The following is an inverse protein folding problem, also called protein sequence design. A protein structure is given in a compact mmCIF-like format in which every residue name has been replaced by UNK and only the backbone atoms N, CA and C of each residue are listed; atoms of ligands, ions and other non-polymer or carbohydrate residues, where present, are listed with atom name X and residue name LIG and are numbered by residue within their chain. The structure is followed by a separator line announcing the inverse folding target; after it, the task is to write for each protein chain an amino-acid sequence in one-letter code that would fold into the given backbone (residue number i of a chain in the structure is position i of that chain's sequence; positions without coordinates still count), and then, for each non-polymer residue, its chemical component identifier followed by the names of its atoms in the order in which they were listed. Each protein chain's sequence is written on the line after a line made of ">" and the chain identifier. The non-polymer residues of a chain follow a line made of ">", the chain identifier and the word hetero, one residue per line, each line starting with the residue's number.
data_IF_764284638742
#
_entry.id   IF_764284638742
#
_cell.length_a   1.000
_cell.length_b   1.000
_cell.length_c   1.000
_cell.angle_alpha   90.00
_cell.angle_beta   90.00
_cell.angle_gamma   90.00
#
_symmetry.space_group_name_H-M   'P 1'
#
loop_
_entity.id
_entity.type
_entity.pdbx_description
1 polymer ?
#
# COMPACT_ATOMS: atom_id res chain seq x y z
N UNK A 1 -69.72 -43.08 -25.52
CA UNK A 1 -70.63 -41.44 -25.53
C UNK A 1 -70.10 -41.25 -24.09
N UNK A 2 -69.83 -39.70 -24.35
CA UNK A 2 -69.16 -38.44 -24.46
C UNK A 2 -68.44 -37.70 -24.22
N UNK A 3 -66.69 -37.66 -24.39
CA UNK A 3 -65.55 -37.23 -23.61
C UNK A 3 -66.09 -35.76 -23.42
N UNK A 4 -65.65 -35.14 -22.12
CA UNK A 4 -65.42 -33.88 -22.07
C UNK A 4 -64.57 -33.08 -20.84
N UNK A 5 -62.98 -33.07 -22.16
CA UNK A 5 -61.58 -32.57 -21.56
C UNK A 5 -62.33 -30.74 -20.73
N UNK A 6 -61.57 -30.72 -19.77
CA UNK A 6 -61.42 -29.46 -18.93
C UNK A 6 -60.03 -29.48 -19.02
N UNK A 7 -59.87 -28.30 -19.63
CA UNK A 7 -58.40 -27.81 -20.51
C UNK A 7 -58.28 -27.07 -18.84
N UNK A 8 -58.25 -26.89 -17.60
CA UNK A 8 -57.47 -25.77 -16.89
C UNK A 8 -56.23 -25.66 -17.32
N UNK A 9 -56.03 -24.55 -17.58
CA UNK A 9 -55.10 -23.64 -17.94
C UNK A 9 -53.96 -22.95 -17.13
N UNK A 10 -52.79 -23.36 -16.45
CA UNK A 10 -52.28 -23.49 -15.41
C UNK A 10 -51.76 -22.20 -16.49
N UNK A 11 -51.36 -21.04 -15.39
CA UNK A 11 -50.95 -19.98 -15.83
C UNK A 11 -49.95 -19.22 -14.67
N UNK A 12 -48.50 -20.12 -14.76
CA UNK A 12 -47.32 -20.21 -13.86
C UNK A 12 -46.79 -18.80 -14.53
N UNK A 13 -47.03 -17.38 -13.85
CA UNK A 13 -46.35 -16.20 -13.41
C UNK A 13 -45.24 -16.59 -12.53
N UNK A 14 -44.03 -16.79 -13.89
CA UNK A 14 -42.42 -17.06 -13.31
C UNK A 14 -42.23 -15.79 -12.87
N UNK A 15 -42.10 -15.07 -11.44
CA UNK A 15 -41.11 -14.31 -11.54
C UNK A 15 -40.10 -13.83 -11.54
N UNK A 16 -39.51 -13.63 -12.66
CA UNK A 16 -38.03 -13.42 -12.87
C UNK A 16 -37.19 -12.54 -11.47
N UNK A 17 -36.82 -13.40 -10.83
CA UNK A 17 -35.84 -12.53 -9.56
C UNK A 17 -34.34 -12.44 -10.25
N UNK A 18 -34.72 -11.64 -11.92
CA UNK A 18 -33.14 -10.90 -12.62
C UNK A 18 -33.00 -10.00 -11.94
N UNK A 19 -32.93 -9.66 -10.57
CA UNK A 19 -31.80 -8.63 -10.12
C UNK A 19 -30.45 -9.31 -10.36
N UNK A 20 -30.55 -9.64 -11.48
CA UNK A 20 -28.59 -9.47 -11.76
C UNK A 20 -27.94 -7.99 -11.74
N UNK A 21 -27.04 -8.34 -11.05
CA UNK A 21 -25.97 -7.15 -10.50
C UNK A 21 -24.77 -7.18 -11.53
N UNK A 22 -25.85 -6.04 -12.64
CA UNK A 22 -25.01 -5.92 -14.14
C UNK A 22 -24.18 -4.99 -13.65
N UNK A 23 -24.15 -3.95 -12.50
CA UNK A 23 -22.71 -2.81 -12.36
C UNK A 23 -21.61 -3.10 -10.89
N UNK A 24 -21.30 -4.19 -10.50
CA UNK A 24 -20.07 -4.61 -9.99
C UNK A 24 -18.82 -4.36 -11.40
N UNK A 25 -18.77 -3.27 -11.36
CA UNK A 25 -17.28 -3.49 -12.52
C UNK A 25 -16.50 -4.80 -11.91
N UNK A 26 -16.31 -4.97 -13.09
CA UNK A 26 -15.11 -6.02 -13.22
C UNK A 26 -14.16 -5.59 -12.37
N UNK A 27 -13.52 -6.29 -11.09
CA UNK A 27 -12.34 -5.84 -10.42
C UNK A 27 -11.38 -5.79 -11.54
N UNK A 28 -10.63 -4.95 -12.09
CA UNK A 28 -9.36 -5.43 -12.66
C UNK A 28 -8.50 -5.87 -12.07
N UNK A 29 -7.82 -6.83 -12.72
CA UNK A 29 -6.52 -7.68 -12.03
C UNK A 29 -5.81 -7.13 -11.16
N UNK A 30 -5.78 -6.99 -9.67
CA UNK A 30 -4.81 -6.37 -9.00
C UNK A 30 -3.46 -6.79 -9.29
N UNK A 31 -2.84 -5.03 -9.33
CA UNK A 31 -1.39 -5.24 -9.63
C UNK A 31 -0.77 -6.62 -8.77
N UNK A 32 0.46 -6.87 -9.36
CA UNK A 32 1.49 -7.78 -8.91
C UNK A 32 2.23 -6.99 -7.71
N UNK A 33 2.79 -5.74 -7.75
CA UNK A 33 3.02 -4.91 -7.00
C UNK A 33 2.45 -4.61 -5.85
N UNK A 34 1.25 -4.62 -5.93
CA UNK A 34 0.07 -4.05 -4.87
C UNK A 34 -0.80 -5.65 -4.00
N UNK A 35 -0.85 -6.33 -4.58
CA UNK A 35 -0.68 -7.79 -4.23
C UNK A 35 0.39 -8.23 -2.79
N UNK A 36 1.72 -7.90 -3.67
CA UNK A 36 3.17 -7.84 -2.54
C UNK A 36 3.04 -6.84 -1.28
N UNK A 37 2.70 -5.78 -1.92
CA UNK A 37 2.60 -4.61 -0.53
C UNK A 37 1.62 -5.36 0.59
N UNK A 38 0.39 -6.01 0.16
CA UNK A 38 -0.59 -6.48 0.82
C UNK A 38 -0.21 -7.29 1.95
N UNK A 39 0.73 -7.75 1.76
CA UNK A 39 1.98 -9.08 2.61
C UNK A 39 2.36 -7.96 3.52
N UNK A 40 2.26 -6.99 3.64
CA UNK A 40 2.57 -6.24 5.11
C UNK A 40 2.23 -6.08 5.82
N UNK A 41 0.72 -6.02 5.20
CA UNK A 41 -0.49 -5.61 6.43
C UNK A 41 0.09 -6.02 7.80
N UNK A 42 -0.31 -5.13 8.34
CA UNK A 42 -0.10 -5.73 10.15
C UNK A 42 0.78 -4.98 10.99
N UNK A 43 1.64 -5.32 11.82
CA UNK A 43 2.34 -4.30 13.07
C UNK A 43 3.95 -5.43 13.00
N UNK A 44 4.68 -4.15 13.22
CA UNK A 44 6.25 -4.72 13.08
C UNK A 44 6.56 -4.35 13.74
N UNK A 45 8.31 -4.48 14.38
CA UNK A 45 9.16 -3.99 15.46
C UNK A 45 10.46 -4.01 14.96
N UNK A 46 11.23 -3.25 15.02
CA UNK A 46 12.70 -2.85 14.52
C UNK A 46 13.39 -2.19 15.49
N UNK A 47 14.63 -2.01 15.00
CA UNK A 47 15.60 -1.27 15.54
C UNK A 47 16.46 -0.60 14.67
N UNK A 48 16.23 0.80 14.32
CA UNK A 48 17.38 1.68 13.73
C UNK A 48 18.73 1.62 14.36
N UNK A 49 20.00 2.05 14.13
CA UNK A 49 20.88 2.69 14.48
C UNK A 49 21.05 4.15 14.24
N UNK A 50 20.77 5.09 14.59
CA UNK A 50 21.54 6.76 14.69
C UNK A 50 22.25 7.03 15.50
N UNK A 51 22.96 7.94 15.68
CA UNK A 51 24.37 8.44 15.68
C UNK A 51 25.08 7.39 17.05
N UNK A 52 24.79 6.07 16.87
CA UNK A 52 25.90 5.39 17.41
C UNK A 52 24.74 4.86 18.62
N UNK A 53 23.32 4.68 18.36
CA UNK A 53 22.35 4.71 19.60
C UNK A 53 21.53 3.87 18.94
N UNK A 54 20.46 2.88 19.66
CA UNK A 54 20.33 2.04 18.81
C UNK A 54 18.43 2.28 19.53
N UNK A 55 17.85 2.73 18.27
CA UNK A 55 16.04 3.15 18.56
C UNK A 55 15.54 2.28 18.29
N UNK A 56 14.29 1.73 19.09
CA UNK A 56 13.48 1.02 18.35
C UNK A 56 12.23 1.87 18.07
N UNK A 57 11.69 1.10 17.33
CA UNK A 57 10.76 1.63 16.05
C UNK A 57 9.26 0.94 16.15
N UNK A 58 8.15 1.23 15.33
CA UNK A 58 7.28 0.61 15.54
C UNK A 58 6.72 1.14 13.95
N UNK A 59 6.07 0.28 13.35
CA UNK A 59 5.77 0.01 11.98
C UNK A 59 4.50 -0.72 11.96
N UNK A 60 2.98 -0.01 11.42
CA UNK A 60 2.14 -0.63 11.14
C UNK A 60 1.46 -0.27 9.88
N UNK A 61 1.47 -1.67 8.85
CA UNK A 61 0.66 -1.23 7.32
C UNK A 61 -0.96 -1.54 7.51
N UNK A 62 -1.92 -0.80 7.41
CA UNK A 62 -3.33 -1.09 7.02
C UNK A 62 -3.85 -0.90 5.90
N UNK A 63 -5.08 -1.62 5.40
CA UNK A 63 -5.42 -1.43 4.19
C UNK A 63 -6.78 -1.09 4.83
N UNK A 64 -6.80 0.21 3.64
CA UNK A 64 -7.86 1.48 3.33
C UNK A 64 -8.63 1.61 1.91
N UNK A 65 -9.76 2.58 2.61
CA UNK A 65 -10.10 2.91 1.11
C UNK A 65 -10.81 1.86 0.30
N UNK A 66 -11.32 1.26 0.99
CA UNK A 66 -12.18 0.06 0.05
C UNK A 66 -11.13 -0.81 -0.84
N UNK A 67 -9.66 -1.29 0.12
CA UNK A 67 -9.07 -2.08 -0.91
C UNK A 67 -7.91 -1.91 -1.85
N UNK A 68 -8.27 -0.13 -2.36
CA UNK A 68 -7.53 0.58 -3.15
C UNK A 68 -5.78 1.18 -2.53
N UNK A 69 -5.68 1.46 -1.48
CA UNK A 69 -4.94 1.89 -1.18
C UNK A 69 -4.18 1.19 0.36
N UNK A 70 -3.11 1.55 0.95
CA UNK A 70 -2.17 1.05 2.15
C UNK A 70 -1.86 1.84 3.09
N UNK A 71 -1.81 2.22 4.27
CA UNK A 71 -1.51 3.08 4.66
C UNK A 71 -0.25 2.90 5.83
N UNK A 72 0.83 3.45 5.61
CA UNK A 72 1.91 2.77 6.64
C UNK A 72 2.06 3.69 7.51
N UNK A 73 2.79 3.94 8.60
CA UNK A 73 2.85 4.43 9.71
C UNK A 73 4.12 4.06 10.71
N UNK A 74 5.06 5.05 10.40
CA UNK A 74 6.20 4.66 10.78
C UNK A 74 6.24 5.63 12.08
N UNK A 75 7.27 4.88 13.07
CA UNK A 75 7.10 5.62 14.91
C UNK A 75 6.01 6.02 15.24
N UNK A 76 5.01 5.46 14.76
CA UNK A 76 3.28 6.23 15.42
C UNK A 76 3.51 6.10 17.33
N UNK A 77 2.88 7.56 17.42
CA UNK A 77 2.60 8.23 18.63
C UNK A 77 3.89 9.24 19.07
N UNK A 78 4.95 9.28 18.21
CA UNK A 78 5.69 9.73 18.40
C UNK A 78 6.22 11.17 17.74
N UNK A 79 6.92 12.07 18.14
CA UNK A 79 7.41 13.41 17.67
C UNK A 79 7.84 13.17 16.06
N UNK A 80 8.46 11.95 15.88
CA UNK A 80 9.22 11.37 14.71
C UNK A 80 8.10 10.57 13.46
N UNK A 81 6.94 10.42 13.84
CA UNK A 81 5.92 9.91 13.00
C UNK A 81 6.22 10.44 11.75
N UNK A 82 5.91 9.26 10.75
CA UNK A 82 5.88 9.35 9.48
C UNK A 82 4.94 8.70 8.53
N UNK A 83 4.02 9.08 8.00
CA UNK A 83 3.04 8.44 7.40
C UNK A 83 2.99 8.16 5.60
N UNK A 84 3.09 6.86 5.28
CA UNK A 84 3.58 6.45 3.79
C UNK A 84 2.18 5.70 3.22
N UNK A 85 1.59 7.06 2.12
CA UNK A 85 0.46 6.05 1.50
C UNK A 85 0.54 5.71 -0.18
N UNK A 86 0.28 4.28 0.17
CA UNK A 86 0.04 3.59 -1.54
C UNK A 86 -0.68 3.17 -1.65
N UNK A 87 -0.95 2.91 -3.19
CA UNK A 87 -2.00 2.85 -4.12
C UNK A 87 -1.74 2.21 -5.08
N UNK A 88 -3.15 1.25 -5.60
CA UNK A 88 -2.60 0.47 -6.49
C UNK A 88 -1.77 0.45 -7.76
N UNK A 89 -1.78 1.81 -8.12
CA UNK A 89 -1.03 2.19 -9.26
C UNK A 89 -0.14 1.96 -9.03
N UNK A 90 1.08 2.31 -7.98
CA UNK A 90 2.19 1.95 -7.63
C UNK A 90 2.29 3.61 -6.98
N UNK A 91 1.73 4.55 -7.31
CA UNK A 91 1.96 6.42 -6.45
C UNK A 91 2.22 5.49 -5.35
N UNK A 92 3.12 6.07 -4.34
CA UNK A 92 3.51 6.54 -2.82
C UNK A 92 3.73 8.11 -2.83
N UNK A 93 2.59 7.95 -1.70
CA UNK A 93 2.92 9.86 -1.04
C UNK A 93 3.50 9.31 0.17
N UNK A 94 4.81 9.88 0.82
CA UNK A 94 5.62 9.99 1.61
C UNK A 94 5.16 11.26 2.93
N UNK A 95 4.60 11.53 3.69
CA UNK A 95 4.41 12.58 4.59
C UNK A 95 5.66 12.56 5.72
N UNK A 96 6.19 13.36 5.33
CA UNK A 96 7.93 13.47 5.86
C UNK A 96 7.42 14.27 7.51
N UNK A 97 7.96 14.01 8.62
CA UNK A 97 7.90 14.71 9.83
C UNK A 97 8.11 16.58 9.80
N UNK A 98 9.00 16.40 8.73
CA UNK A 98 9.30 18.01 7.65
C UNK A 98 8.77 18.84 6.90
N UNK A 99 7.14 17.80 6.83
CA UNK A 99 5.92 19.01 6.50
C UNK A 99 6.31 18.99 5.08
N UNK A 100 7.21 18.17 4.18
CA UNK A 100 6.35 17.34 2.65
C UNK A 100 5.84 16.66 2.68
N UNK A 101 5.44 16.32 0.75
CA UNK A 101 4.56 15.08 0.94
C UNK A 101 5.32 14.60 -0.29
N UNK A 102 6.80 14.23 -0.62
CA UNK A 102 6.90 13.83 -2.07
C UNK A 102 6.34 12.59 -2.54
N UNK A 103 5.60 12.12 -3.90
CA UNK A 103 5.10 11.31 -4.42
C UNK A 103 6.66 10.87 -5.20
N UNK A 104 6.10 9.51 -4.97
CA UNK A 104 7.48 8.56 -5.75
C UNK A 104 6.41 7.54 -6.63
N UNK A 105 6.93 6.89 -7.58
CA UNK A 105 6.67 6.05 -8.89
C UNK A 105 7.19 4.84 -8.59
N UNK A 106 6.84 3.77 -8.48
CA UNK A 106 7.28 2.54 -9.29
C UNK A 106 8.31 2.15 -10.08
N UNK A 107 9.58 2.19 -9.56
CA UNK A 107 10.49 2.09 -10.98
C UNK A 107 11.00 0.35 -10.87
N UNK A 108 10.69 -0.56 -9.61
CA UNK A 108 10.95 -1.93 -10.00
C UNK A 108 10.22 -2.35 -9.30
N UNK A 109 10.18 -3.95 -9.34
CA UNK A 109 9.54 -4.97 -8.52
C UNK A 109 10.22 -6.63 -9.33
N UNK A 110 10.23 -7.02 -8.12
CA UNK A 110 11.24 -8.28 -8.00
C UNK A 110 9.92 -9.37 -7.14
N UNK A 111 10.25 -10.34 -6.70
CA UNK A 111 9.65 -11.46 -5.97
C UNK A 111 10.24 -10.88 -4.51
N UNK A 112 11.25 -10.28 -4.25
CA UNK A 112 11.83 -10.27 -3.40
C UNK A 112 11.78 -8.48 -2.69
N UNK A 113 11.80 -7.40 -3.92
CA UNK A 113 11.98 -6.08 -3.56
C UNK A 113 10.94 -5.45 -4.49
N UNK A 114 10.43 -4.34 -4.08
CA UNK A 114 10.19 -3.37 -4.55
C UNK A 114 10.15 -1.83 -4.32
N UNK A 115 10.50 -0.89 -5.48
CA UNK A 115 11.61 0.34 -5.52
C UNK A 115 10.76 1.18 -5.71
N UNK A 116 10.73 2.22 -5.21
CA UNK A 116 9.96 3.92 -5.75
C UNK A 116 10.90 5.19 -5.93
N UNK A 117 10.62 5.90 -6.96
CA UNK A 117 12.05 7.35 -6.55
C UNK A 117 10.53 8.25 -6.91
N UNK A 118 10.94 9.63 -6.16
CA UNK A 118 10.71 10.84 -6.98
C UNK A 118 10.09 10.70 -8.13
N UNK A 119 8.59 10.94 -8.36
CA UNK A 119 7.80 11.76 -9.71
C UNK A 119 7.98 12.70 -9.83
N UNK A 120 9.26 13.12 -10.31
CA UNK A 120 8.80 14.66 -10.63
C UNK A 120 9.40 16.00 -9.38
N UNK A 121 8.15 16.81 -9.49
CA UNK A 121 8.62 17.44 -8.03
C UNK A 121 7.04 17.94 -7.13
N UNK A 122 6.61 16.80 -7.36
CA UNK A 122 4.70 16.91 -6.76
C UNK A 122 5.00 16.50 -5.32
N UNK A 123 4.23 17.47 -4.41
CA UNK A 123 4.61 17.97 -2.62
C UNK A 123 6.17 18.14 -2.15
N UNK A 124 6.68 18.53 -2.99
CA UNK A 124 8.26 19.18 -2.89
C UNK A 124 8.21 20.32 -3.36
N UNK A 125 8.69 21.48 -2.48
CA UNK A 125 8.27 23.19 -3.11
C UNK A 125 9.66 22.80 -4.36
N UNK A 126 10.88 22.30 -3.99
CA UNK A 126 12.03 22.16 -5.09
C UNK A 126 12.85 20.63 -5.18
N UNK A 127 13.67 20.96 -6.27
CA UNK A 127 14.45 19.50 -6.07
C UNK A 127 15.73 19.77 -4.94
N UNK A 128 15.88 20.88 -4.44
CA UNK A 128 17.01 21.05 -3.52
C UNK A 128 16.88 20.96 -2.27
N UNK A 129 15.19 20.89 -1.83
CA UNK A 129 14.78 20.75 -0.52
C UNK A 129 15.10 19.65 0.39
N UNK A 130 15.13 19.85 1.47
CA UNK A 130 15.36 18.04 2.24
C UNK A 130 14.15 17.34 1.92
N UNK A 131 14.25 16.21 1.15
CA UNK A 131 13.10 15.33 0.84
C UNK A 131 13.63 14.10 0.97
N UNK A 132 12.67 13.10 1.30
CA UNK A 132 12.83 11.57 0.68
C UNK A 132 12.47 11.47 -0.54
N UNK A 133 13.77 10.72 -1.24
CA UNK A 133 14.09 10.95 -2.74
C UNK A 133 13.51 9.56 -3.68
N UNK A 134 14.00 8.33 -2.25
CA UNK A 134 13.74 6.64 -3.06
C UNK A 134 13.08 5.72 -1.80
N UNK A 135 12.15 5.18 -1.75
CA UNK A 135 11.99 4.05 -1.23
C UNK A 135 12.41 2.68 -1.18
N UNK A 136 12.97 1.57 -1.05
CA UNK A 136 12.99 0.08 -1.67
C UNK A 136 12.61 -0.41 -0.40
N UNK A 137 11.95 -1.38 -0.55
CA UNK A 137 11.44 -2.35 0.45
C UNK A 137 11.61 -3.66 0.41
N UNK A 138 12.58 -4.72 0.85
CA UNK A 138 12.95 -5.70 0.42
C UNK A 138 12.59 -6.82 1.33
N UNK A 139 11.73 -8.03 0.74
CA UNK A 139 11.31 -9.55 2.13
C UNK A 139 12.94 -10.10 1.89
N UNK A 140 12.94 -10.00 3.29
CA UNK A 140 14.12 -11.13 3.56
C UNK A 140 13.54 -12.80 3.73
N UNK A 141 12.53 -12.76 4.85
CA UNK A 141 11.22 -13.74 4.35
C UNK A 141 10.21 -13.18 4.47
N UNK A 142 9.02 -14.37 5.48
CA UNK A 142 7.57 -13.65 5.16
C UNK A 142 7.63 -12.48 6.63
N UNK A 143 8.22 -12.88 7.57
CA UNK A 143 8.51 -11.96 8.96
C UNK A 143 9.52 -10.95 9.05
N UNK A 144 10.22 -10.69 7.99
CA UNK A 144 11.21 -10.01 8.43
C UNK A 144 11.45 -9.13 6.81
N UNK A 145 11.72 -8.40 6.98
CA UNK A 145 11.44 -7.09 5.80
C UNK A 145 12.49 -5.89 6.06
N UNK A 146 13.37 -5.41 4.86
CA UNK A 146 14.20 -4.33 5.46
C UNK A 146 13.89 -3.31 4.37
N UNK A 147 13.78 -1.94 4.94
CA UNK A 147 13.29 -0.96 3.95
C UNK A 147 14.64 0.37 3.82
N UNK A 148 14.83 0.97 2.96
CA UNK A 148 15.90 1.66 2.77
C UNK A 148 15.25 2.64 2.20
N UNK A 149 15.51 3.81 2.94
CA UNK A 149 15.00 5.63 2.69
C UNK A 149 16.35 6.36 2.34
N UNK A 150 15.79 6.44 1.03
CA UNK A 150 17.01 7.55 0.65
C UNK A 150 16.97 8.91 1.15
N UNK A 151 17.20 9.79 1.45
CA UNK A 151 17.44 11.24 1.21
C UNK A 151 18.40 12.26 0.97
N UNK A 152 17.28 13.31 -0.07
CA UNK A 152 18.04 14.18 -0.62
C UNK A 152 18.24 15.48 -0.37
N UNK A 153 19.36 15.99 -0.28
CA UNK A 153 19.52 17.50 0.48
C UNK A 153 20.33 18.03 -0.64
N UNK A 154 19.76 19.30 -1.26
CA UNK A 154 20.44 20.64 -2.03
C UNK A 154 20.39 19.83 -3.45
N UNK A 155 19.71 18.73 -3.86
CA UNK A 155 19.60 18.29 -5.33
C UNK A 155 20.72 17.12 -5.16
N UNK A 156 21.31 16.56 -4.26
CA UNK A 156 22.28 15.56 -3.93
C UNK A 156 21.99 14.60 -2.69
N UNK A 157 22.75 13.39 -3.50
CA UNK A 157 22.02 12.34 -2.21
C UNK A 157 22.31 13.15 -0.92
N UNK A 158 21.82 13.02 0.01
CA UNK A 158 22.30 12.98 1.76
C UNK A 158 22.79 11.44 2.59
N UNK A 159 21.90 11.06 2.66
CA UNK A 159 21.59 9.71 3.41
C UNK A 159 20.88 8.31 2.56
N UNK A 160 21.07 7.67 3.44
CA UNK A 160 20.35 6.16 3.16
C UNK A 160 19.83 6.03 4.72
N UNK A 161 18.34 5.91 5.20
CA UNK A 161 18.27 5.13 6.42
C UNK A 161 17.83 3.78 6.51
N UNK A 162 18.66 2.87 6.77
CA UNK A 162 18.14 1.33 6.93
C UNK A 162 17.39 1.16 7.95
N UNK A 163 16.09 0.34 7.88
CA UNK A 163 15.42 -0.19 9.41
C UNK A 163 15.27 -1.60 8.56
N UNK A 164 15.83 -2.36 9.78
CA UNK A 164 14.91 -3.88 9.48
C UNK A 164 14.29 -3.92 10.59
N UNK A 165 12.73 -4.80 10.20
CA UNK A 165 11.60 -4.99 10.68
C UNK A 165 11.04 -6.44 10.53
N UNK A 166 10.63 -6.52 11.81
CA UNK A 166 10.03 -8.14 12.09
C UNK A 166 8.53 -8.19 12.67
N UNK A 167 8.24 -8.92 11.88
CA UNK A 167 6.48 -8.88 11.98
C UNK A 167 6.21 -9.20 13.67
N UNK A 168 5.53 -8.42 14.18
CA UNK A 168 5.01 -8.70 15.31
C UNK A 168 3.93 -10.17 15.46
N UNK A 169 4.75 -11.61 15.67
CA UNK A 169 3.60 -12.28 16.42
C UNK A 169 2.78 -12.06 17.25
N UNK A 170 1.16 -12.22 16.57
CA UNK A 170 0.38 -12.18 18.13
C UNK A 170 -0.14 -13.88 18.60
#
# INVERSE_FOLDING_TARGET
>A
MRKYTFLCMIIFLAHSNLLANEHAPLKAQEPEMFSQLKTLIGSWEGTTEMNGEKHSGKLTYELTSAGTAIVEKLFAGTPHEMTTVYTDDGTVTHYCAMGNAPELKLTKKTDQAISFELDGKKGIGSKKENHMHALTITWKDQDTIVQDWVSYNKGKYADTATFTWNRVQK
#
